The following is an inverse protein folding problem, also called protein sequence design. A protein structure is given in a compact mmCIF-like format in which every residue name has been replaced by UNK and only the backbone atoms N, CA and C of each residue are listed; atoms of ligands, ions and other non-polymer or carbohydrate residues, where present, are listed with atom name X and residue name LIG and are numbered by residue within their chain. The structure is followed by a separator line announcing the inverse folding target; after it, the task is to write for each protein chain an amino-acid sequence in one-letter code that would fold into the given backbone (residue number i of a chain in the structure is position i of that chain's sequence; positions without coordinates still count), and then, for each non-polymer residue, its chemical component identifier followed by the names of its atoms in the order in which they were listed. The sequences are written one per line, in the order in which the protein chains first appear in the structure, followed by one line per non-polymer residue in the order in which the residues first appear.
data_IF_159713231675
#
_entry.id   IF_159713231675
#
_cell.length_a   1.000
_cell.length_b   1.000
_cell.length_c   1.000
_cell.angle_alpha   90.00
_cell.angle_beta   90.00
_cell.angle_gamma   90.00
#
_symmetry.space_group_name_H-M   'P 1'
#
loop_
_entity.id
_entity.type
_entity.pdbx_description
1 polymer ?
#
# COMPACT_ATOMS: atom_id res chain seq x y z
N UNK A 1 -37.63 -3.85 23.46
CA UNK A 1 -36.24 -2.94 23.44
C UNK A 1 -35.05 -4.26 23.06
N UNK A 2 -34.85 -3.96 21.73
CA UNK A 2 -33.71 -5.00 21.20
C UNK A 2 -32.24 -4.29 21.72
N UNK A 3 -31.44 -4.20 22.49
CA UNK A 3 -30.32 -3.55 22.41
C UNK A 3 -29.84 -4.22 21.21
N UNK A 4 -29.26 -3.43 19.97
CA UNK A 4 -28.03 -3.51 19.45
C UNK A 4 -26.79 -3.21 20.19
N UNK A 5 -26.52 -4.00 20.12
CA UNK A 5 -24.81 -4.47 20.66
C UNK A 5 -23.94 -3.98 19.47
N UNK A 6 -23.86 -2.09 19.45
CA UNK A 6 -22.96 -1.60 18.87
C UNK A 6 -21.52 -2.66 18.84
N UNK A 7 -21.43 -3.49 17.83
CA UNK A 7 -20.32 -4.44 17.46
C UNK A 7 -19.24 -3.73 16.91
N UNK A 8 -18.28 -3.54 17.89
CA UNK A 8 -17.46 -2.86 16.73
C UNK A 8 -16.53 -3.94 16.00
N UNK A 9 -16.26 -2.91 15.10
CA UNK A 9 -15.16 -4.09 13.73
C UNK A 9 -14.17 -3.50 13.54
N UNK A 10 -13.04 -4.21 13.72
CA UNK A 10 -11.15 -4.18 12.97
C UNK A 10 -11.54 -4.28 11.82
N UNK A 11 -11.31 -2.79 11.33
CA UNK A 11 -10.95 -2.54 9.55
C UNK A 11 -9.50 -1.62 10.35
N UNK A 12 -8.89 -1.85 8.82
CA UNK A 12 -7.60 -1.51 8.33
C UNK A 12 -7.00 -0.24 7.34
N UNK A 13 -6.11 0.30 8.03
CA UNK A 13 -5.27 1.24 6.64
C UNK A 13 -4.53 0.60 6.11
N UNK A 14 -4.03 -0.03 5.17
CA UNK A 14 -3.18 -0.74 4.53
C UNK A 14 -2.23 0.31 3.63
N UNK A 15 -0.83 0.81 3.12
CA UNK A 15 -0.24 1.51 2.72
C UNK A 15 0.76 0.81 1.99
N UNK A 16 0.91 0.92 0.59
CA UNK A 16 2.32 0.53 -0.31
C UNK A 16 3.23 1.71 -0.16
N UNK A 17 4.27 1.49 -0.14
CA UNK A 17 5.31 2.29 -0.40
C UNK A 17 5.89 1.95 -1.84
N UNK A 18 6.00 3.10 -2.27
CA UNK A 18 6.28 3.10 -4.09
C UNK A 18 8.10 3.97 -3.71
N UNK A 19 9.01 2.95 -4.50
CA UNK A 19 9.86 3.92 -4.74
C UNK A 19 10.25 4.61 -6.41
N UNK A 20 9.98 6.21 -5.87
CA UNK A 20 9.50 6.80 -7.31
C UNK A 20 10.72 6.68 -8.56
N UNK A 21 11.63 6.61 -7.93
CA UNK A 21 13.24 5.84 -9.18
C UNK A 21 12.58 4.65 -10.38
N UNK A 22 12.29 4.04 -9.07
CA UNK A 22 11.79 2.27 -9.84
C UNK A 22 10.31 1.89 -10.23
N UNK A 23 9.22 2.73 -9.81
CA UNK A 23 8.41 2.47 -9.53
C UNK A 23 7.68 1.12 -8.70
N UNK A 24 8.87 0.63 -8.05
CA UNK A 24 8.35 -0.82 -7.54
C UNK A 24 7.99 -0.27 -5.71
N UNK A 25 6.76 -1.45 -5.50
CA UNK A 25 6.77 -1.69 -4.50
C UNK A 25 7.90 -1.87 -3.58
N UNK A 26 8.58 -1.59 -2.37
CA UNK A 26 9.53 -1.93 -1.27
C UNK A 26 9.14 -2.56 -0.41
N UNK A 27 8.09 -2.03 0.59
CA UNK A 27 7.82 -2.03 1.76
C UNK A 27 6.42 -1.64 1.57
N UNK A 28 5.94 -2.42 2.91
CA UNK A 28 3.73 -2.59 3.33
C UNK A 28 4.11 -1.69 4.78
N UNK A 29 2.90 -1.04 5.37
CA UNK A 29 2.61 -1.27 6.37
C UNK A 29 1.22 -1.06 6.70
N UNK A 30 0.36 -0.83 7.71
CA UNK A 30 -0.72 -0.89 8.24
C UNK A 30 -1.21 -0.25 9.53
N UNK A 31 -2.24 -0.25 9.34
CA UNK A 31 -2.66 0.03 10.95
C UNK A 31 -4.20 -0.39 11.28
N UNK A 32 -4.66 -1.30 12.11
CA UNK A 32 -6.07 -1.64 12.73
C UNK A 32 -6.63 -0.37 13.14
N UNK A 33 -7.87 -0.52 13.29
CA UNK A 33 -8.81 0.40 13.97
C UNK A 33 -9.97 -0.55 14.56
N UNK A 34 -10.62 -0.14 15.78
CA UNK A 34 -12.09 -0.72 15.91
C UNK A 34 -13.08 0.42 15.79
N UNK A 35 -13.89 0.05 14.93
CA UNK A 35 -15.19 1.60 14.77
C UNK A 35 -16.29 0.91 14.87
N UNK A 36 -17.16 1.79 14.83
CA UNK A 36 -18.97 1.53 14.27
C UNK A 36 -19.56 2.22 13.85
N UNK A 37 -20.48 1.61 13.30
CA UNK A 37 -21.41 2.73 12.29
C UNK A 37 -21.27 1.98 10.83
N UNK A 38 -21.80 2.29 9.50
CA UNK A 38 -21.91 1.90 8.70
C UNK A 38 -20.59 1.81 7.48
N UNK A 39 -20.78 0.65 6.78
CA UNK A 39 -19.44 0.88 6.06
C UNK A 39 -18.72 1.66 5.28
N UNK A 40 -19.57 2.82 4.93
CA UNK A 40 -19.32 4.27 4.19
C UNK A 40 -19.15 4.96 5.15
N UNK A 41 -19.30 5.10 6.93
CA UNK A 41 -18.90 6.02 7.49
C UNK A 41 -17.37 5.47 7.83
N UNK A 42 -17.15 4.11 7.92
CA UNK A 42 -16.13 3.12 8.44
C UNK A 42 -15.03 3.66 7.37
N UNK A 43 -15.46 3.60 6.36
CA UNK A 43 -14.48 4.08 4.98
C UNK A 43 -14.51 5.70 5.41
N UNK A 44 -15.11 6.35 5.70
CA UNK A 44 -14.80 8.10 5.59
C UNK A 44 -13.58 8.10 6.34
N UNK A 45 -14.02 7.64 7.69
CA UNK A 45 -13.07 7.75 8.75
C UNK A 45 -11.50 7.16 8.26
N UNK A 46 -11.23 5.92 7.30
CA UNK A 46 -10.15 5.54 7.07
C UNK A 46 -9.74 6.08 6.28
N UNK A 47 -10.23 6.71 4.90
CA UNK A 47 -9.84 7.72 3.99
C UNK A 47 -9.17 8.98 4.44
N UNK A 48 -9.93 9.47 5.40
CA UNK A 48 -8.93 10.62 6.50
C UNK A 48 -7.54 10.38 7.00
N UNK A 49 -7.96 9.18 8.03
CA UNK A 49 -6.69 9.16 8.87
C UNK A 49 -5.48 8.07 7.46
N UNK A 50 -6.14 7.87 6.55
CA UNK A 50 -4.69 7.37 5.66
C UNK A 50 -4.06 8.29 4.98
N UNK A 51 -4.34 9.54 4.90
CA UNK A 51 -3.53 10.84 4.39
C UNK A 51 -2.39 10.79 5.67
N UNK A 52 -2.69 10.58 7.15
CA UNK A 52 -1.64 11.12 7.80
C UNK A 52 -0.70 10.14 8.83
N UNK A 53 -1.70 8.92 9.03
CA UNK A 53 -0.96 7.52 9.93
C UNK A 53 0.05 6.94 9.62
N UNK A 54 0.51 7.03 8.20
CA UNK A 54 1.26 6.13 7.79
C UNK A 54 2.63 6.93 8.17
N UNK A 55 2.92 8.12 8.65
CA UNK A 55 4.03 8.47 9.40
C UNK A 55 4.14 8.15 10.75
N UNK A 56 2.91 7.15 11.17
CA UNK A 56 2.80 6.84 12.92
C UNK A 56 3.37 5.46 12.64
N UNK A 57 3.44 4.18 12.07
CA UNK A 57 3.44 2.84 11.48
C UNK A 57 4.92 2.17 11.03
N UNK A 58 4.87 1.10 11.43
CA UNK A 58 6.12 0.26 11.27
C UNK A 58 6.30 0.02 9.61
N UNK A 59 6.95 0.20 8.99
CA UNK A 59 7.40 -0.80 7.37
C UNK A 59 7.67 -2.05 7.67
N UNK A 60 7.11 -2.57 6.88
CA UNK A 60 7.33 -4.15 6.74
C UNK A 60 8.07 -3.96 5.26
N UNK A 61 9.33 -5.06 4.79
CA UNK A 61 9.23 -5.45 3.78
C UNK A 61 8.44 -6.10 3.15
N UNK A 62 8.67 -6.19 2.01
CA UNK A 62 7.12 -7.10 1.01
C UNK A 62 8.04 -8.51 1.54
N UNK A 63 7.78 -9.84 1.66
CA UNK A 63 8.05 -10.98 1.54
C UNK A 63 8.66 -11.26 0.48
N UNK A 64 9.76 -12.24 0.70
CA UNK A 64 10.96 -12.71 -0.72
C UNK A 64 10.57 -13.33 -1.84
N UNK A 65 9.05 -14.22 -1.61
CA UNK A 65 8.76 -14.79 -2.99
C UNK A 65 8.26 -13.57 -3.48
N UNK A 66 8.17 -12.21 -3.34
CA UNK A 66 7.64 -11.63 -4.62
C UNK A 66 8.73 -10.59 -5.21
N UNK A 67 9.07 -11.09 -6.13
CA UNK A 67 10.33 -11.03 -6.96
C UNK A 67 10.09 -9.99 -8.41
N UNK A 68 10.73 -8.98 -8.38
CA UNK A 68 10.83 -8.73 -10.34
C UNK A 68 12.29 -9.51 -10.39
N UNK A 69 12.37 -9.67 -11.95
CA UNK A 69 13.75 -9.96 -12.74
C UNK A 69 13.96 -8.87 -13.27
N UNK A 70 14.94 -8.30 -13.36
CA UNK A 70 14.80 -7.60 -14.23
C UNK A 70 16.64 -7.54 -14.96
N UNK A 71 16.64 -8.34 -16.12
CA UNK A 71 17.31 -9.21 -16.67
C UNK A 71 18.34 -9.96 -16.51
N UNK A 72 19.44 -10.05 -15.68
CA UNK A 72 19.79 -10.69 -14.64
C UNK A 72 19.72 -11.02 -13.27
N UNK A 73 19.16 -9.34 -12.78
CA UNK A 73 19.11 -9.33 -11.98
C UNK A 73 17.74 -9.45 -10.98
N UNK A 74 17.48 -9.92 -9.87
CA UNK A 74 16.13 -10.60 -9.41
C UNK A 74 16.43 -9.44 -7.84
N UNK A 75 15.60 -8.58 -7.82
CA UNK A 75 15.15 -7.63 -6.47
C UNK A 75 14.16 -8.49 -5.88
N UNK A 76 14.25 -9.28 -4.94
CA UNK A 76 13.81 -9.84 -3.99
C UNK A 76 12.56 -8.97 -3.18
N UNK A 77 11.47 -9.26 -2.42
CA UNK A 77 10.86 -8.15 -1.56
C UNK A 77 10.38 -7.09 -2.48
N UNK A 78 10.55 -7.25 -3.65
CA UNK A 78 10.08 -5.71 -4.87
C UNK A 78 9.08 -6.02 -5.66
N UNK A 79 7.84 -5.76 -6.20
CA UNK A 79 7.02 -5.85 -6.74
C UNK A 79 6.57 -4.62 -7.51
N UNK A 80 5.88 -4.43 -9.14
CA UNK A 80 4.95 -3.45 -9.44
C UNK A 80 3.82 -3.35 -8.50
N UNK A 81 3.16 -1.97 -8.16
CA UNK A 81 2.37 -1.93 -7.29
C UNK A 81 0.87 -2.03 -8.26
N UNK A 82 0.99 -2.05 -9.35
CA UNK A 82 -0.05 -3.28 -10.19
C UNK A 82 -0.17 -4.62 -9.43
N UNK A 83 0.76 -4.88 -8.98
CA UNK A 83 0.88 -6.60 -8.95
C UNK A 83 0.28 -6.40 -7.67
N UNK A 84 0.45 -5.43 -6.23
CA UNK A 84 -0.10 -5.35 -4.94
C UNK A 84 -1.43 -5.18 -5.29
N UNK A 85 -2.21 -4.38 -6.17
CA UNK A 85 -3.50 -4.15 -6.43
C UNK A 85 -3.78 -5.48 -7.30
N UNK A 86 -3.87 -6.13 -7.92
CA UNK A 86 -3.86 -7.39 -8.13
C UNK A 86 -4.13 -8.69 -7.37
N UNK A 87 -3.37 -8.16 -5.81
CA UNK A 87 -2.94 -9.49 -5.35
C UNK A 87 -3.09 -9.25 -3.80
N UNK A 88 -3.96 -7.76 -3.25
CA UNK A 88 -3.85 -7.22 -2.20
C UNK A 88 -3.67 -7.71 -1.08
N UNK A 89 -4.43 -8.80 -0.79
CA UNK A 89 -4.22 -10.05 0.92
C UNK A 89 -3.12 -10.82 0.61
N UNK A 90 -2.87 -10.90 -0.52
CA UNK A 90 -1.33 -12.31 -0.40
C UNK A 90 -0.37 -11.12 0.12
N UNK A 91 -0.32 -9.85 -0.52
CA UNK A 91 1.00 -9.23 -0.70
C UNK A 91 0.63 -8.42 0.93
N UNK A 92 -0.21 -8.46 1.92
CA UNK A 92 -0.50 -8.24 2.66
C UNK A 92 -0.43 -8.85 4.05
N UNK A 93 -0.59 -10.44 3.64
CA UNK A 93 -1.27 -11.24 4.78
C UNK A 93 -0.31 -11.35 5.57
N UNK A 94 1.00 -11.39 5.89
CA UNK A 94 2.34 -11.29 6.71
C UNK A 94 1.62 -10.45 7.51
N UNK A 95 1.80 -9.23 7.28
CA UNK A 95 1.29 -7.74 7.80
C UNK A 95 0.23 -7.72 8.64
N UNK A 96 -0.87 -8.26 8.35
CA UNK A 96 -2.49 -8.83 9.00
C UNK A 96 -1.82 -9.37 9.95
N UNK A 97 -1.12 -10.35 9.61
CA UNK A 97 -1.01 -11.43 11.15
C UNK A 97 0.00 -10.70 12.15
N UNK A 98 0.87 -9.92 11.68
CA UNK A 98 1.75 -9.14 12.66
C UNK A 98 0.72 -8.25 13.04
N UNK A 99 -0.04 -6.96 12.95
CA UNK A 99 -0.96 -6.22 13.30
C UNK A 99 -2.17 -7.21 14.37
N UNK A 100 -2.77 -8.33 13.93
CA UNK A 100 -3.54 -8.83 14.84
C UNK A 100 -2.92 -9.54 15.86
N UNK A 101 -1.36 -9.90 15.46
CA UNK A 101 -0.36 -10.45 16.81
C UNK A 101 -0.30 -9.12 17.95
N UNK A 102 -0.32 -8.07 17.33
CA UNK A 102 -0.17 -6.89 18.14
C UNK A 102 -1.59 -6.13 18.86
N UNK A 103 -2.49 -6.72 18.65
CA UNK A 103 -3.73 -6.11 19.50
C UNK A 103 -4.17 -7.05 20.61
N UNK A 104 -4.64 -5.71 21.56
CA UNK A 104 -4.36 -6.42 22.85
C UNK A 104 -5.71 -7.35 23.35
N UNK A 105 -5.35 -8.40 24.08
CA UNK A 105 -6.15 -9.71 24.57
C UNK A 105 -8.00 -8.68 24.86
N UNK A 106 -8.82 -9.43 24.95
CA UNK A 106 -9.86 -9.07 25.65
C UNK A 106 -10.21 -10.28 27.02
N UNK A 107 -9.86 -9.09 28.12
CA UNK A 107 -10.34 -9.65 29.29
C UNK A 107 -11.79 -10.54 29.58
N UNK A 108 -11.79 -11.68 29.88
CA UNK A 108 -12.55 -12.61 30.23
C UNK A 108 -13.09 -12.46 31.65
N UNK A 109 -13.55 -12.24 32.57
CA UNK A 109 -13.69 -11.86 34.22
C UNK A 109 -14.84 -13.14 34.60
N UNK A 110 -15.45 -13.98 33.78
CA UNK A 110 -15.86 -14.96 33.70
C UNK A 110 -14.94 -16.14 33.98
N UNK A 111 -13.80 -16.47 33.30
CA UNK A 111 -12.89 -17.13 33.53
C UNK A 111 -11.38 -17.10 33.80
N UNK A 112 -11.53 -15.68 33.93
CA UNK A 112 -9.91 -15.47 34.09
C UNK A 112 -8.96 -15.24 33.58
N UNK A 113 -9.57 -15.33 31.86
CA UNK A 113 -8.84 -15.86 30.62
C UNK A 113 -8.80 -15.00 29.95
N UNK A 114 -7.74 -14.37 29.03
CA UNK A 114 -7.80 -13.24 28.16
C UNK A 114 -8.05 -14.50 26.53
N UNK A 115 -8.71 -13.57 26.02
CA UNK A 115 -9.79 -13.81 24.98
C UNK A 115 -8.94 -13.14 23.89
N UNK A 116 -7.67 -13.46 22.59
CA UNK A 116 -7.24 -12.71 21.23
C UNK A 116 -7.77 -12.01 20.64
N UNK A 117 -8.13 -10.96 20.15
CA UNK A 117 -8.68 -10.47 19.05
C UNK A 117 -8.59 -11.25 17.83
N UNK A 118 -9.52 -10.71 16.78
CA UNK A 118 -8.76 -11.39 15.18
C UNK A 118 -9.26 -10.86 13.91
N UNK A 119 -8.57 -9.95 13.48
CA UNK A 119 -8.99 -9.20 12.46
C UNK A 119 -9.64 -10.00 11.55
N UNK A 120 -11.00 -9.95 11.10
CA UNK A 120 -11.88 -10.12 9.99
C UNK A 120 -11.09 -10.77 8.73
N UNK A 121 -11.37 -12.02 8.40
CA UNK A 121 -10.85 -12.49 7.32
C UNK A 121 -11.10 -11.82 6.11
N UNK A 122 -11.84 -10.79 5.48
CA UNK A 122 -12.04 -10.10 4.58
C UNK A 122 -12.46 -8.66 5.32
N UNK A 123 -11.51 -8.18 6.15
CA UNK A 123 -11.11 -6.64 6.50
C UNK A 123 -11.79 -5.72 5.73
N UNK A 124 -12.99 -4.85 5.90
CA UNK A 124 -13.18 -3.31 5.50
C UNK A 124 -11.74 -2.76 5.40
N UNK A 125 -11.30 -2.25 4.88
CA UNK A 125 -9.65 -1.44 4.52
C UNK A 125 -9.76 -0.70 3.39
N UNK A 126 -8.71 0.33 3.61
CA UNK A 126 -8.40 1.45 2.14
C UNK A 126 -6.81 1.61 2.25
N UNK A 127 -6.71 0.72 0.75
CA UNK A 127 -5.06 0.92 0.16
C UNK A 127 -4.49 2.00 -0.59
N UNK A 128 -3.42 2.70 0.32
CA UNK A 128 -3.38 4.15 -0.38
C UNK A 128 -1.58 3.58 -1.16
N UNK A 129 -1.22 4.01 -1.70
CA UNK A 129 0.44 4.01 -2.32
C UNK A 129 0.98 5.22 -1.80
N UNK A 130 2.14 5.34 -1.75
CA UNK A 130 2.53 6.05 -0.78
C UNK A 130 4.30 6.27 -1.81
N UNK A 131 3.96 7.50 -2.79
CA UNK A 131 5.31 7.66 -3.33
C UNK A 131 6.45 8.25 -2.48
N UNK A 132 7.70 7.59 -2.63
CA UNK A 132 8.77 8.16 -1.95
C UNK A 132 9.87 8.54 -2.62
N UNK A 133 9.86 9.42 -3.04
CA UNK A 133 11.58 10.15 -3.57
C UNK A 133 13.11 9.98 -3.29
N UNK A 134 14.02 10.18 -3.67
CA UNK A 134 15.25 10.36 -2.84
C UNK A 134 15.63 10.61 -2.28
N UNK A 135 15.14 11.91 -1.47
CA UNK A 135 15.25 12.42 -0.21
C UNK A 135 14.28 12.04 0.81
N UNK A 136 13.85 11.05 0.51
CA UNK A 136 12.91 10.41 1.49
C UNK A 136 11.12 10.68 2.45
N UNK A 137 10.95 11.81 1.19
CA UNK A 137 9.58 12.36 1.22
C UNK A 137 8.62 11.83 0.57
N UNK A 138 7.60 11.38 1.46
CA UNK A 138 6.03 10.51 1.01
C UNK A 138 4.97 11.44 0.52
N UNK A 139 4.79 11.23 -0.45
CA UNK A 139 3.62 11.27 -1.35
C UNK A 139 2.35 10.32 -1.34
N UNK A 140 0.90 10.78 -0.77
CA UNK A 140 -0.06 10.13 -1.46
C UNK A 140 -0.46 9.95 -2.62
N UNK A 141 -0.28 8.80 -3.72
CA UNK A 141 -0.78 8.75 -5.13
C UNK A 141 -2.22 8.13 -5.39
N UNK A 142 -2.95 8.41 -6.08
CA UNK A 142 -4.02 8.22 -6.54
C UNK A 142 -3.89 7.21 -7.66
N UNK A 143 -4.53 6.34 -7.78
CA UNK A 143 -4.36 5.24 -9.03
C UNK A 143 -4.50 5.58 -10.39
N UNK A 144 -4.78 6.77 -10.78
CA UNK A 144 -4.22 8.22 -12.01
C UNK A 144 -2.87 8.35 -12.34
N UNK A 145 -2.43 8.46 -11.22
CA UNK A 145 -1.61 9.03 -10.99
C UNK A 145 -0.29 7.79 -10.63
N UNK A 146 -0.21 6.92 -9.98
CA UNK A 146 0.42 5.48 -9.88
C UNK A 146 0.68 5.59 -11.90
N UNK A 147 -1.01 5.12 -12.50
CA UNK A 147 -1.00 4.96 -13.86
C UNK A 147 0.14 5.40 -14.58
N UNK A 148 0.18 6.81 -14.27
CA UNK A 148 0.98 7.77 -14.95
C UNK A 148 2.39 7.81 -14.83
N UNK A 149 2.93 7.52 -13.24
CA UNK A 149 4.39 6.98 -13.04
C UNK A 149 5.05 5.98 -13.50
N UNK A 150 4.10 4.71 -13.82
CA UNK A 150 4.41 3.38 -14.57
C UNK A 150 4.24 3.73 -15.83
N UNK A 151 3.87 4.41 -16.38
CA UNK A 151 4.21 4.53 -18.04
C UNK A 151 4.91 5.24 -18.31
N UNK A 152 5.30 6.34 -17.74
CA UNK A 152 6.75 6.99 -17.89
C UNK A 152 7.85 6.41 -17.16
N UNK A 153 8.08 5.41 -16.16
CA UNK A 153 9.01 4.61 -15.68
C UNK A 153 8.89 3.10 -16.81
N UNK A 154 8.16 2.76 -17.24
CA UNK A 154 8.25 1.68 -18.36
C UNK A 154 8.63 2.49 -20.13
N UNK A 155 8.25 3.40 -20.37
CA UNK A 155 9.11 4.45 -21.20
C UNK A 155 10.37 4.65 -21.09
N UNK A 156 10.62 5.21 -19.67
CA UNK A 156 12.18 5.22 -19.44
C UNK A 156 13.11 4.20 -19.50
N UNK A 157 12.55 3.24 -19.12
CA UNK A 157 13.23 1.52 -18.88
C UNK A 157 13.10 1.30 -21.11
N UNK A 158 12.27 1.44 -21.63
CA UNK A 158 12.36 1.20 -23.04
C UNK A 158 13.69 2.23 -23.90
N UNK A 159 13.56 3.47 -23.17
CA UNK A 159 14.82 4.30 -23.94
C UNK A 159 16.25 4.07 -23.45
N UNK A 160 16.41 3.51 -22.12
CA UNK A 160 17.57 3.15 -21.40
C UNK A 160 17.54 1.79 -22.00
N UNK A 161 17.07 1.14 -22.42
CA UNK A 161 17.48 -0.45 -23.47
C UNK A 161 17.55 -0.04 -24.77
N UNK A 162 17.37 1.20 -25.20
CA UNK A 162 18.03 1.34 -26.77
C UNK A 162 19.29 1.78 -26.74
N UNK A 163 20.19 2.16 -25.37
CA UNK A 163 21.35 2.79 -24.83
C UNK A 163 21.79 4.21 -24.87
N UNK A 164 20.31 4.99 -24.78
CA UNK A 164 20.37 6.54 -24.15
C UNK A 164 20.82 6.40 -22.54
N UNK A 165 21.60 7.60 -22.01
CA UNK A 165 21.74 7.96 -20.96
C UNK A 165 20.50 8.01 -19.99
N UNK A 166 20.36 8.07 -18.55
CA UNK A 166 19.63 8.06 -17.80
C UNK A 166 18.46 9.02 -17.91
N UNK A 167 19.56 10.55 -18.28
CA UNK A 167 19.36 11.86 -18.28
C UNK A 167 18.02 12.03 -19.51
N UNK A 168 18.90 11.10 -20.74
CA UNK A 168 18.18 11.57 -22.35
C UNK A 168 16.80 10.69 -21.92
N UNK A 169 16.93 9.35 -21.18
CA UNK A 169 15.56 8.88 -21.07
C UNK A 169 14.75 9.40 -19.75
N UNK A 170 14.69 10.16 -18.81
CA UNK A 170 13.88 10.99 -18.20
C UNK A 170 13.43 11.98 -19.05
N UNK A 171 14.03 12.84 -19.85
CA UNK A 171 14.02 14.24 -20.58
C UNK A 171 13.30 13.45 -21.07
N UNK A 172 13.28 12.65 -22.50
CA UNK A 172 12.25 11.80 -23.51
C UNK A 172 10.56 11.89 -22.65
N UNK A 173 11.28 10.52 -21.52
CA UNK A 173 9.70 10.33 -20.88
C UNK A 173 8.88 11.12 -20.53
N UNK A 174 9.41 12.15 -20.07
CA UNK A 174 8.54 14.15 -19.33
C UNK A 174 8.35 14.15 -20.96
N UNK A 175 8.68 14.27 -22.36
CA UNK A 175 8.51 14.70 -23.47
C UNK A 175 6.57 14.32 -23.73
N UNK A 176 7.13 13.09 -23.61
CA UNK A 176 6.18 12.00 -24.11
C UNK A 176 4.75 11.84 -23.35
N UNK A 177 4.99 12.06 -21.75
CA UNK A 177 4.18 12.26 -20.75
C UNK A 177 2.98 13.32 -21.41
N UNK A 178 4.14 14.76 -21.47
CA UNK A 178 3.09 16.33 -21.86
C UNK A 178 2.60 15.99 -23.11
N UNK A 179 2.84 15.76 -24.43
CA UNK A 179 2.42 15.12 -25.74
C UNK A 179 0.75 14.27 -25.38
N UNK A 180 0.86 12.92 -24.52
CA UNK A 180 -0.36 12.47 -24.02
C UNK A 180 -1.21 13.26 -23.14
N UNK A 181 -0.82 14.23 -22.79
CA UNK A 181 -1.77 15.28 -22.24
C UNK A 181 -2.32 16.61 -22.31
N UNK A 182 -1.26 16.82 -23.65
CA UNK A 182 -1.78 18.09 -24.72
C UNK A 182 -2.46 17.59 -25.70
N UNK A 183 -2.62 16.42 -25.63
CA UNK A 183 -3.78 16.08 -27.21
C UNK A 183 -5.28 15.83 -26.85
N UNK A 184 -5.86 16.72 -25.74
CA UNK A 184 -7.34 16.56 -24.89
C UNK A 184 -7.92 17.75 -25.61
#
# INVERSE_FOLDING_TARGET
MSGETQNHELVVNLWAYVDQGTGLVYAVAGKTYALTGTDDEKLAVLKQLASTDHWSVKRQGLPKNFSVSEGNECHPGMIPAAIVQQNIMQAFEPLLKVLEKELPPIPNFQTDKHAPQRIPAEPLYVLTFLMEDDVGKVTPVTNRELSRTFAVQQYKREIMALGFSDADAEEAARQWLREQEGGK
#
